data_IF_927387207058
#
_entry.id   IF_927387207058
#
_cell.length_a   1.000
_cell.length_b   1.000
_cell.length_c   1.000
_cell.angle_alpha   90.00
_cell.angle_beta   90.00
_cell.angle_gamma   90.00
#
_symmetry.space_group_name_H-M   'P 1'
#
loop_
_entity.id
_entity.type
_entity.pdbx_description
1 polymer ?
#
# COMPACT_ATOMS: atom_id res chain seq x y z
N UNK A 1 -20.13 3.37 -20.22
CA UNK A 1 -19.70 2.71 -19.16
C UNK A 1 -19.19 3.36 -18.43
N UNK A 2 -19.30 2.67 -16.81
CA UNK A 2 -18.70 3.02 -15.94
C UNK A 2 -17.23 2.30 -15.67
N UNK A 3 -16.29 2.67 -15.55
CA UNK A 3 -14.66 1.63 -15.19
C UNK A 3 -15.04 0.41 -14.35
N UNK A 4 -14.13 -0.27 -14.31
CA UNK A 4 -13.93 -1.20 -13.66
C UNK A 4 -12.72 -0.85 -12.43
N UNK A 5 -12.37 -0.72 -11.43
CA UNK A 5 -11.18 -1.39 -10.23
C UNK A 5 -11.29 -2.61 -9.95
N UNK A 6 -9.46 -2.73 -10.38
CA UNK A 6 -8.83 -4.02 -9.49
C UNK A 6 -8.13 -3.66 -8.78
N UNK A 7 -8.14 -4.14 -7.75
CA UNK A 7 -6.90 -3.19 -6.38
C UNK A 7 -5.75 -4.69 -6.18
N UNK A 8 -4.83 -4.35 -5.72
CA UNK A 8 -4.08 -5.44 -5.39
C UNK A 8 -3.73 -5.28 -3.91
N UNK A 9 -3.12 -6.34 -3.21
CA UNK A 9 -2.60 -6.27 -1.60
C UNK A 9 -1.57 -7.42 -1.65
N UNK A 10 -0.95 -7.57 -0.84
CA UNK A 10 0.45 -8.80 -0.36
C UNK A 10 1.43 -7.87 0.46
N UNK A 11 2.67 -8.68 0.50
CA UNK A 11 3.98 -8.40 1.01
C UNK A 11 4.23 -7.18 0.07
N UNK A 12 5.42 -6.12 0.72
CA UNK A 12 6.11 -5.70 0.05
C UNK A 12 7.33 -6.90 -0.97
N UNK A 13 7.48 -6.27 -1.93
CA UNK A 13 8.38 -7.29 -2.73
C UNK A 13 7.82 -8.79 -3.25
N UNK A 14 6.60 -9.02 -2.85
CA UNK A 14 6.18 -10.21 -3.95
C UNK A 14 5.79 -10.12 -5.22
N UNK A 15 6.14 -8.55 -5.63
CA UNK A 15 6.09 -8.82 -7.59
C UNK A 15 4.57 -8.20 -7.36
N UNK A 16 3.83 -7.67 -6.80
CA UNK A 16 2.40 -7.17 -7.30
C UNK A 16 2.57 -5.75 -8.42
N UNK A 17 3.76 -5.11 -8.34
CA UNK A 17 3.95 -3.89 -9.26
C UNK A 17 3.96 -4.72 -10.53
N UNK A 18 5.03 -5.34 -10.43
CA UNK A 18 5.15 -6.45 -12.03
C UNK A 18 3.94 -6.79 -12.66
N UNK A 19 3.20 -7.61 -11.13
CA UNK A 19 1.75 -8.12 -12.28
C UNK A 19 0.88 -7.06 -12.37
N UNK A 20 0.89 -5.83 -11.94
CA UNK A 20 0.18 -5.09 -12.23
C UNK A 20 0.76 -4.39 -13.71
N UNK A 21 1.76 -4.07 -13.59
CA UNK A 21 2.22 -3.43 -15.00
C UNK A 21 2.15 -4.76 -16.54
N UNK A 22 2.52 -5.80 -16.13
CA UNK A 22 1.90 -6.56 -17.56
C UNK A 22 0.09 -6.93 -17.40
N UNK A 23 -0.31 -6.79 -16.58
CA UNK A 23 -1.77 -6.89 -16.95
C UNK A 23 -2.36 -5.64 -17.82
N UNK A 24 -1.44 -4.43 -17.47
CA UNK A 24 -1.72 -3.16 -17.86
C UNK A 24 -1.29 -3.04 -19.32
N UNK A 25 -0.18 -3.31 -19.64
CA UNK A 25 0.64 -3.82 -21.08
C UNK A 25 -0.34 -4.87 -21.76
N UNK A 26 -1.09 -5.72 -21.20
CA UNK A 26 -2.01 -6.40 -22.05
C UNK A 26 -3.21 -5.54 -22.57
N UNK A 27 -4.04 -5.45 -21.13
CA UNK A 27 -5.21 -4.18 -21.64
C UNK A 27 -4.85 -3.42 -22.89
N UNK A 28 -3.69 -2.59 -22.59
CA UNK A 28 -3.40 -1.31 -23.77
C UNK A 28 -3.40 -2.41 -24.85
N UNK A 29 -2.53 -3.52 -25.04
CA UNK A 29 -2.45 -4.24 -26.37
C UNK A 29 -4.07 -3.98 -26.77
N UNK A 30 -4.50 -4.12 -25.96
CA UNK A 30 -6.20 -4.58 -26.36
C UNK A 30 -6.89 -3.41 -27.02
N UNK A 31 -6.31 -1.84 -26.49
CA UNK A 31 -6.99 -0.60 -27.06
C UNK A 31 -7.57 -0.56 -25.73
N UNK A 32 -7.47 -0.78 -24.38
CA UNK A 32 -8.61 -0.61 -23.32
C UNK A 32 -7.25 0.72 -22.69
N UNK A 33 -8.46 1.76 -22.15
CA UNK A 33 -7.51 2.45 -21.36
C UNK A 33 -7.49 2.34 -19.88
N UNK A 34 -5.82 2.04 -19.93
CA UNK A 34 -5.70 1.48 -18.38
C UNK A 34 -5.40 3.14 -17.87
N UNK A 35 -5.51 3.35 -16.37
CA UNK A 35 -5.18 3.78 -15.06
C UNK A 35 -4.40 3.34 -14.29
N UNK A 36 -3.46 3.77 -14.11
CA UNK A 36 -2.53 3.24 -12.50
C UNK A 36 -2.39 4.00 -11.35
N UNK A 37 -2.97 3.49 -9.71
CA UNK A 37 -3.38 4.39 -9.18
C UNK A 37 -2.61 3.65 -7.93
N UNK A 38 -1.67 4.62 -7.67
CA UNK A 38 -0.96 4.16 -6.18
C UNK A 38 -1.07 6.11 -6.06
N UNK A 39 -1.11 6.25 -4.73
CA UNK A 39 -0.26 7.26 -3.70
C UNK A 39 0.58 7.80 -4.65
N UNK A 40 1.37 7.46 -4.48
CA UNK A 40 2.60 8.15 -5.12
C UNK A 40 2.44 8.16 -6.65
N UNK A 41 1.93 7.21 -7.53
CA UNK A 41 1.90 7.70 -9.13
C UNK A 41 1.14 9.32 -9.32
N UNK A 42 -0.14 9.39 -8.39
CA UNK A 42 -1.27 10.11 -8.12
C UNK A 42 -0.42 11.40 -8.19
N UNK A 43 0.31 11.75 -6.75
CA UNK A 43 1.01 12.89 -6.71
C UNK A 43 2.21 13.10 -8.08
N UNK A 44 2.65 11.86 -8.58
CA UNK A 44 4.00 12.22 -9.48
C UNK A 44 3.52 12.70 -10.89
N UNK A 45 1.92 12.38 -11.75
CA UNK A 45 1.60 12.37 -12.77
C UNK A 45 0.78 14.00 -13.09
N UNK A 46 0.63 14.53 -11.97
CA UNK A 46 -0.46 15.92 -12.21
C UNK A 46 0.21 17.22 -12.23
N UNK A 47 -0.14 17.94 -12.45
CA UNK A 47 0.23 19.29 -12.33
C UNK A 47 -0.60 19.81 -11.09
N UNK A 48 0.04 20.42 -10.24
CA UNK A 48 -0.31 20.47 -8.57
C UNK A 48 -1.73 21.65 -8.98
N UNK A 49 -2.41 20.86 -8.26
CA UNK A 49 -4.08 20.42 -8.30
C UNK A 49 -4.76 19.60 -7.17
N UNK A 50 -5.68 20.14 -7.32
CA UNK A 50 -6.78 19.05 -6.34
C UNK A 50 -6.92 17.94 -7.61
N UNK A 51 -6.83 16.78 -6.31
CA UNK A 51 -6.04 16.41 -5.04
C UNK A 51 -4.60 16.17 -4.73
N UNK A 52 -4.02 16.33 -5.97
CA UNK A 52 -2.71 16.13 -6.10
C UNK A 52 -2.42 17.15 -4.57
N UNK A 53 -1.94 18.02 -4.15
CA UNK A 53 -1.81 18.94 -3.20
C UNK A 53 -2.06 18.82 -1.93
N UNK A 54 -3.70 17.87 -1.96
CA UNK A 54 -3.99 17.17 -0.50
C UNK A 54 -3.12 15.93 -0.25
N UNK A 55 -2.81 15.13 -1.26
CA UNK A 55 -1.84 13.93 -1.25
C UNK A 55 -0.66 14.42 -1.04
N UNK A 56 0.01 15.03 -1.15
CA UNK A 56 1.43 15.70 -1.07
C UNK A 56 1.39 15.58 0.48
N UNK A 57 0.52 16.75 1.08
CA UNK A 57 0.50 17.37 2.01
C UNK A 57 0.00 15.94 3.29
N UNK A 58 -0.45 15.17 3.04
CA UNK A 58 -0.88 13.72 3.53
C UNK A 58 0.54 12.75 3.70
N UNK A 59 0.89 13.10 2.29
CA UNK A 59 2.17 11.75 2.42
C UNK A 59 3.54 12.61 3.50
N UNK A 60 3.78 13.51 3.42
CA UNK A 60 4.68 14.32 4.40
C UNK A 60 4.30 14.21 5.90
N UNK A 61 2.77 14.30 5.47
CA UNK A 61 2.19 14.54 7.57
C UNK A 61 2.46 12.85 8.22
N UNK A 62 2.20 11.67 6.86
CA UNK A 62 2.00 10.35 7.23
C UNK A 62 3.39 10.34 8.02
N UNK A 63 4.54 10.64 7.25
CA UNK A 63 5.93 10.55 7.82
C UNK A 63 6.66 11.20 8.80
N UNK A 64 5.77 13.07 8.84
CA UNK A 64 5.96 13.10 10.18
C UNK A 64 5.33 12.86 11.64
N UNK A 65 4.07 12.73 11.65
CA UNK A 65 3.64 12.11 12.65
C UNK A 65 3.89 10.90 13.06
N UNK A 66 4.38 9.66 12.24
CA UNK A 66 5.34 8.52 11.88
C UNK A 66 6.68 8.58 12.82
N UNK A 67 7.51 9.51 12.89
CA UNK A 67 8.76 9.98 13.13
C UNK A 67 8.81 11.05 14.16
N UNK A 68 8.01 12.16 14.44
CA UNK A 68 8.04 13.36 14.85
C UNK A 68 8.20 13.62 16.16
N UNK A 69 8.47 12.36 16.67
CA UNK A 69 8.80 12.33 18.01
C UNK A 69 10.49 11.27 18.38
N UNK A 70 10.66 11.28 17.41
CA UNK A 70 12.20 10.34 17.17
C UNK A 70 13.29 11.60 17.26
N UNK A 71 14.53 10.81 17.75
CA UNK A 71 15.74 11.24 17.49
C UNK A 71 16.56 10.65 17.11
N UNK A 72 18.01 10.87 16.54
CA UNK A 72 19.15 10.58 16.17
C UNK A 72 20.16 10.72 16.50
N UNK A 73 21.39 10.43 15.99
CA UNK A 73 22.67 10.42 17.04
C UNK A 73 23.09 11.89 17.06
N UNK A 74 22.83 12.41 16.07
CA UNK A 74 22.69 14.03 16.19
C UNK A 74 21.80 14.78 17.14
N UNK A 75 20.97 14.27 18.10
CA UNK A 75 19.48 14.85 18.90
C UNK A 75 18.14 14.90 17.93
N UNK A 76 17.36 15.50 18.06
CA UNK A 76 15.62 15.33 17.75
C UNK A 76 15.75 15.77 16.39
N UNK A 77 14.93 14.54 15.60
CA UNK A 77 15.29 14.74 14.56
C UNK A 77 14.40 15.67 13.64
N UNK A 78 15.06 16.63 12.59
CA UNK A 78 14.51 17.72 11.76
C UNK A 78 13.89 17.09 10.64
N UNK A 79 12.64 17.19 10.51
CA UNK A 79 11.75 17.03 9.22
C UNK A 79 11.46 18.43 8.46
N UNK A 80 11.36 17.67 7.07
CA UNK A 80 10.98 18.94 6.00
C UNK A 80 10.05 19.56 6.06
N UNK A 81 10.00 20.81 6.02
CA UNK A 81 8.46 21.47 6.19
C UNK A 81 7.16 21.31 5.16
N UNK A 82 7.43 21.22 3.73
CA UNK A 82 6.56 21.01 2.84
C UNK A 82 7.15 19.38 1.95
N UNK A 83 6.30 19.27 1.11
CA UNK A 83 6.75 18.29 0.38
C UNK A 83 7.83 18.40 -1.30
N UNK A 84 8.12 20.09 -1.36
CA UNK A 84 9.37 19.86 -1.92
C UNK A 84 10.56 20.01 -1.47
N UNK A 85 10.77 20.71 -0.08
CA UNK A 85 12.33 19.92 0.89
C UNK A 85 12.29 18.13 0.68
N UNK A 86 10.96 17.38 1.14
CA UNK A 86 10.79 16.36 1.15
C UNK A 86 11.56 15.58 -0.35
N UNK A 87 10.82 16.22 -1.27
CA UNK A 87 11.65 15.53 -2.69
C UNK A 87 12.75 15.82 -2.28
N UNK A 88 13.59 17.30 -2.59
CA UNK A 88 14.39 17.86 -2.83
C UNK A 88 15.96 16.98 -1.96
N UNK A 89 14.93 17.27 -0.83
CA UNK A 89 16.13 16.37 0.21
C UNK A 89 16.13 14.68 0.51
N UNK A 90 15.69 13.98 -0.32
CA UNK A 90 15.46 12.39 -0.74
C UNK A 90 14.67 11.58 0.91
N UNK A 91 13.99 12.24 1.08
CA UNK A 91 13.74 12.34 2.45
C UNK A 91 13.24 10.97 2.91
N UNK A 92 12.76 10.34 1.93
CA UNK A 92 12.14 8.69 1.94
C UNK A 92 13.36 7.69 2.34
N UNK A 93 14.12 8.04 1.20
CA UNK A 93 15.30 7.51 1.46
C UNK A 93 16.71 7.59 2.82
N UNK A 94 16.61 8.74 3.04
CA UNK A 94 17.35 9.28 4.20
C UNK A 94 16.69 8.77 5.69
N UNK A 95 15.15 8.45 5.77
CA UNK A 95 14.64 7.88 6.64
C UNK A 95 14.93 6.08 6.84
N UNK A 96 14.86 6.09 5.67
CA UNK A 96 15.16 4.17 5.70
C UNK A 96 16.17 4.22 5.74
N UNK A 97 17.92 4.90 5.46
CA UNK A 97 19.21 4.92 6.30
C UNK A 97 19.28 5.56 7.41
N UNK A 98 18.05 6.11 8.05
CA UNK A 98 18.55 6.83 9.80
C UNK A 98 17.85 5.51 10.36
N UNK A 99 18.60 5.42 11.92
CA UNK A 99 18.56 4.69 12.97
C UNK A 99 17.81 6.16 13.76
N UNK A 100 16.37 5.64 13.98
CA UNK A 100 15.07 6.46 14.69
C UNK A 100 15.40 5.62 16.04
N UNK A 101 15.37 6.44 17.48
CA UNK A 101 15.09 6.36 18.76
C UNK A 101 14.28 7.23 19.08
N UNK A 102 13.28 6.38 20.41
CA UNK A 102 12.53 7.16 20.96
C UNK A 102 11.22 7.61 20.60
N UNK A 103 10.80 6.84 19.34
CA UNK A 103 9.06 6.78 18.70
C UNK A 103 8.64 6.55 19.82
N UNK A 104 7.49 7.87 20.24
CA UNK A 104 6.18 7.19 21.11
C UNK A 104 5.53 6.72 19.83
N UNK A 105 4.06 5.78 20.94
CA UNK A 105 2.99 4.96 20.06
C UNK A 105 1.89 6.46 19.60
N UNK A 106 2.15 7.54 20.41
CA UNK A 106 0.53 8.38 19.18
C UNK A 106 1.22 8.49 17.86
N UNK A 107 2.60 8.29 17.47
CA UNK A 107 3.17 8.89 16.41
C UNK A 107 2.37 7.73 15.57
N UNK A 108 2.75 6.55 15.43
CA UNK A 108 2.16 5.75 14.13
C UNK A 108 0.60 5.68 14.19
N UNK A 109 0.27 5.64 15.72
CA UNK A 109 -1.19 5.56 15.24
C UNK A 109 -1.53 7.16 14.37
N UNK A 110 -1.55 8.25 14.68
CA UNK A 110 -2.10 9.53 14.20
C UNK A 110 -1.69 9.33 12.99
N UNK A 111 -0.23 8.63 12.46
CA UNK A 111 0.07 8.13 11.17
C UNK A 111 -0.64 7.35 9.99
N UNK A 112 -1.57 6.30 10.44
CA UNK A 112 -2.21 5.73 10.78
C UNK A 112 -3.99 6.55 9.65
N UNK A 113 -4.44 7.63 11.14
CA UNK A 113 -5.20 8.04 10.52
C UNK A 113 -5.39 9.16 9.12
N UNK A 114 -3.59 9.83 8.84
CA UNK A 114 -3.28 10.07 7.89
C UNK A 114 -3.24 9.38 6.53
N UNK A 115 -2.78 8.17 6.84
CA UNK A 115 -2.90 7.25 6.20
C UNK A 115 -4.60 6.86 5.72
N UNK A 116 -5.30 6.56 6.38
CA UNK A 116 -6.64 6.59 6.45
C UNK A 116 -7.17 7.52 5.28
N UNK A 117 -7.00 8.85 5.52
CA UNK A 117 -7.62 9.65 4.84
C UNK A 117 -6.74 10.64 3.19
N UNK A 118 -5.45 9.61 3.24
CA UNK A 118 -5.36 9.60 2.03
C UNK A 118 -5.93 8.91 1.28
N UNK A 119 -6.05 7.51 1.84
CA UNK A 119 -7.00 6.19 1.28
C UNK A 119 -8.40 6.91 0.62
N UNK A 120 -9.10 7.70 1.39
CA UNK A 120 -10.23 8.47 1.49
C UNK A 120 -9.97 9.11 0.18
N UNK A 121 -9.25 10.32 0.09
CA UNK A 121 -8.91 11.10 -1.16
C UNK A 121 -8.76 10.52 -2.45
N UNK A 122 -7.87 9.24 -2.59
CA UNK A 122 -7.59 8.25 -3.59
C UNK A 122 -8.62 7.67 -4.14
N UNK A 123 -9.14 7.40 -3.48
CA UNK A 123 -10.62 6.35 -3.41
C UNK A 123 -11.85 7.31 -4.36
N UNK A 124 -11.80 8.62 -3.42
CA UNK A 124 -12.84 9.88 -4.20
C UNK A 124 -12.43 10.92 -5.20
N UNK A 125 -11.47 11.09 -5.20
CA UNK A 125 -10.94 12.07 -5.95
C UNK A 125 -9.79 11.77 -7.14
N UNK A 126 -9.15 10.64 -7.41
CA UNK A 126 -8.58 9.77 -8.43
C UNK A 126 -8.94 8.26 -8.61
N UNK A 127 -9.57 8.08 -8.29
CA UNK A 127 -10.18 6.44 -8.85
C UNK A 127 -11.38 7.00 -9.15
N UNK A 128 -12.05 7.09 -8.63
CA UNK A 128 -13.81 7.45 -8.92
C UNK A 128 -13.92 8.14 -10.19
N UNK A 129 -12.94 9.26 -10.53
CA UNK A 129 -13.00 10.17 -11.92
C UNK A 129 -12.86 9.28 -13.18
N UNK A 130 -12.12 8.28 -13.17
CA UNK A 130 -11.16 7.30 -13.41
C UNK A 130 -12.31 5.88 -14.35
N UNK A 131 -13.10 5.57 -13.41
CA UNK A 131 -14.32 5.02 -13.48
C UNK A 131 -15.04 5.75 -14.24
N UNK A 132 -15.52 6.60 -13.63
CA UNK A 132 -16.69 7.98 -14.43
C UNK A 132 -16.72 7.85 -15.95
N UNK A 133 -15.08 8.02 -16.18
CA UNK A 133 -14.03 8.17 -17.85
C UNK A 133 -14.60 6.72 -18.45
N UNK A 134 -14.76 5.47 -17.69
CA UNK A 134 -14.76 4.27 -18.37
C UNK A 134 -13.47 3.51 -18.16
N UNK A 135 -12.43 3.76 -17.30
CA UNK A 135 -11.32 3.20 -17.72
C UNK A 135 -11.28 2.56 -16.57
N UNK A 136 -10.48 0.97 -17.32
CA UNK A 136 -9.36 -0.05 -16.09
C UNK A 136 -8.75 0.89 -15.17
N UNK A 137 -9.32 0.91 -13.89
CA UNK A 137 -8.19 1.17 -12.60
C UNK A 137 -7.37 0.03 -11.99
N UNK A 138 -6.30 0.05 -12.20
CA UNK A 138 -5.25 -0.78 -11.38
C UNK A 138 -4.62 -0.18 -10.08
N UNK A 139 -5.18 -0.34 -9.35
CA UNK A 139 -5.09 -0.28 -7.77
C UNK A 139 -3.85 -0.73 -7.33
N UNK A 140 -2.23 -0.65 -7.11
CA UNK A 140 -1.09 -1.87 -6.77
C UNK A 140 -1.12 -1.70 -5.59
N UNK A 141 -1.56 -1.29 -4.32
CA UNK A 141 -1.58 -1.25 -3.30
C UNK A 141 -3.04 -0.79 -2.47
N UNK A 142 -3.57 -1.77 -1.87
CA UNK A 142 -4.90 -1.25 -1.54
C UNK A 142 -4.72 -0.69 -0.33
N UNK A 143 -5.48 0.66 -0.10
CA UNK A 143 -4.98 1.72 0.66
C UNK A 143 -5.08 0.85 2.32
N UNK A 144 -5.83 0.34 2.44
CA UNK A 144 -5.81 -0.65 3.92
C UNK A 144 -4.86 -1.22 4.62
N UNK A 145 -3.52 -1.24 3.27
CA UNK A 145 -2.26 -2.05 4.09
C UNK A 145 -1.58 -0.58 4.94
N UNK A 146 -1.36 0.59 4.41
CA UNK A 146 -0.52 1.35 5.01
C UNK A 146 -1.63 2.21 6.61
N UNK A 147 -2.49 1.99 6.41
CA UNK A 147 -2.71 2.31 7.72
C UNK A 147 -2.56 0.67 8.91
N UNK A 148 -2.80 -0.66 8.67
CA UNK A 148 -2.75 -1.52 9.03
C UNK A 148 -1.72 -1.39 9.55
N UNK A 149 0.04 -1.15 9.07
CA UNK A 149 1.14 -1.57 9.14
C UNK A 149 1.60 -0.40 10.17
N UNK A 150 1.21 0.84 10.21
CA UNK A 150 1.32 1.70 11.54
C UNK A 150 0.35 1.26 12.67
N UNK A 151 -0.66 0.68 12.63
CA UNK A 151 -1.49 0.37 13.93
C UNK A 151 -0.07 -0.86 14.44
N UNK A 152 0.36 -1.91 13.84
CA UNK A 152 1.23 -2.69 13.86
C UNK A 152 2.58 -2.05 14.83
N UNK A 153 3.03 -1.19 13.96
CA UNK A 153 4.10 -0.37 14.61
C UNK A 153 3.78 0.06 15.99
N UNK A 154 2.26 0.63 16.29
CA UNK A 154 2.27 1.32 16.99
C UNK A 154 2.23 -0.31 18.37
N UNK A 155 1.40 -1.21 17.97
CA UNK A 155 1.64 -2.22 19.33
C UNK A 155 2.81 -2.78 19.19
N UNK A 156 3.98 -2.58 18.42
CA UNK A 156 5.63 -3.12 18.73
C UNK A 156 5.72 -2.47 19.58
N UNK A 157 5.73 -0.83 19.54
CA UNK A 157 6.38 0.26 20.31
C UNK A 157 5.27 0.25 22.03
N UNK A 158 4.20 -0.02 22.04
CA UNK A 158 3.48 -0.26 23.21
C UNK A 158 3.41 -1.86 23.68
N UNK A 159 3.94 -2.88 23.49
CA UNK A 159 3.82 -3.59 24.01
C UNK A 159 2.35 -4.21 24.26
N UNK A 160 2.46 -4.67 25.81
CA UNK A 160 1.14 -5.37 26.44
C UNK A 160 0.44 -4.30 27.40
N UNK A 161 0.92 -2.88 27.06
CA UNK A 161 0.02 -2.09 27.76
C UNK A 161 -0.97 -1.91 27.13
N UNK A 162 -2.53 -2.48 28.45
CA UNK A 162 -3.73 -2.58 27.74
C UNK A 162 -4.24 -1.06 27.43
N UNK A 163 -3.83 -0.38 27.78
CA UNK A 163 -4.95 1.34 27.92
C UNK A 163 -4.44 1.54 26.23
N UNK A 164 -3.15 1.27 25.54
CA UNK A 164 -3.28 1.60 23.95
C UNK A 164 -3.62 -0.41 22.67
N UNK A 165 -3.19 -1.33 23.57
CA UNK A 165 -4.26 -2.41 22.95
C UNK A 165 -5.44 -1.97 22.61
N UNK A 166 -6.73 -1.71 23.79
CA UNK A 166 -8.00 -1.33 22.92
C UNK A 166 -8.09 -0.38 22.26
N UNK A 167 -7.33 0.40 22.02
CA UNK A 167 -7.45 2.03 20.82
C UNK A 167 -7.00 1.02 19.61
N UNK A 168 -5.91 0.47 19.80
CA UNK A 168 -5.29 -0.20 18.49
C UNK A 168 -6.32 -1.50 18.38
N UNK A 169 -6.87 -1.89 18.86
CA UNK A 169 -7.94 -2.98 18.47
C UNK A 169 -9.19 -2.21 17.77
N UNK A 170 -9.49 -1.08 18.57
CA UNK A 170 -11.19 -0.30 17.59
C UNK A 170 -10.81 -0.20 16.48
N UNK A 171 -9.21 0.76 16.35
CA UNK A 171 -8.76 1.73 14.99
C UNK A 171 -8.41 0.38 14.06
N UNK A 172 -8.54 -1.05 14.26
CA UNK A 172 -8.26 -1.90 12.91
C UNK A 172 -9.32 -2.30 12.95
N UNK A 173 -10.21 -2.25 13.65
CA UNK A 173 -11.82 -2.98 13.53
C UNK A 173 -12.11 -1.49 12.82
N UNK A 174 -12.03 -0.50 12.74
CA UNK A 174 -12.61 0.68 12.56
C UNK A 174 -11.88 0.98 10.95
N UNK A 175 -11.07 0.44 10.86
CA UNK A 175 -10.00 0.43 9.28
C UNK A 175 -10.72 -0.66 8.81
N UNK A 176 -10.80 -2.08 8.86
CA UNK A 176 -11.72 -3.44 8.59
C UNK A 176 -12.81 -2.46 8.46
N UNK A 177 -13.83 -2.22 8.77
CA UNK A 177 -15.13 -1.75 8.67
C UNK A 177 -14.91 -0.86 7.25
N UNK A 178 -14.64 0.37 7.02
CA UNK A 178 -14.19 1.34 6.51
C UNK A 178 -13.87 0.77 4.82
N UNK A 179 -12.84 0.12 4.70
CA UNK A 179 -12.05 -0.43 3.86
C UNK A 179 -13.23 -1.48 3.55
N UNK A 180 -13.39 -2.84 4.31
CA UNK A 180 -15.03 -3.24 3.86
C UNK A 180 -16.08 -2.77 3.26
N UNK A 181 -16.33 -1.25 3.16
CA UNK A 181 -17.60 -1.44 3.02
C UNK A 181 -17.69 -0.94 1.61
N UNK A 182 -18.77 -0.82 0.95
CA UNK A 182 -19.29 -1.16 -0.78
C UNK A 182 -18.42 0.63 -1.96
N UNK A 183 -18.06 1.28 -0.85
CA UNK A 183 -17.33 2.45 -1.18
C UNK A 183 -15.84 2.49 -1.09
N UNK A 184 -15.51 1.22 -0.74
CA UNK A 184 -13.77 1.18 -1.15
C UNK A 184 -13.64 -0.21 -1.73
N UNK A 185 -14.35 -1.03 -1.32
CA UNK A 185 -14.15 -2.30 -2.10
C UNK A 185 -14.21 -2.34 -3.27
N UNK A 186 -12.75 -2.94 -4.59
CA UNK A 186 -12.88 -3.14 -5.88
C UNK A 186 -13.74 -4.05 -6.27
N UNK A 187 -13.66 -3.77 -8.30
CA UNK A 187 -14.70 -5.13 -8.40
C UNK A 187 -13.90 -6.28 -8.75
N UNK A 188 -12.78 -6.05 -8.61
CA UNK A 188 -11.90 -7.22 -8.53
C UNK A 188 -10.60 -7.07 -7.64
N UNK A 189 -10.61 -7.80 -6.54
CA UNK A 189 -9.77 -8.10 -5.48
C UNK A 189 -8.41 -8.99 -5.45
N UNK A 190 -7.55 -8.52 -5.88
CA UNK A 190 -6.63 -9.44 -5.75
C UNK A 190 -5.23 -9.35 -4.29
N UNK A 191 -5.57 -10.58 -3.47
CA UNK A 191 -4.47 -10.90 -2.87
C UNK A 191 -3.25 -11.36 -3.62
N UNK A 192 -2.11 -10.81 -3.81
CA UNK A 192 -0.67 -11.82 -3.90
C UNK A 192 0.21 -12.20 -2.49
N UNK A 193 0.23 -13.47 -2.85
CA UNK A 193 0.75 -14.53 -1.63
C UNK A 193 1.57 -14.91 -2.05
N UNK A 194 2.93 -15.64 -1.18
CA UNK A 194 3.51 -16.06 -1.04
C UNK A 194 4.83 -16.12 -0.22
N UNK A 195 6.03 -16.87 -0.26
CA UNK A 195 7.07 -17.30 0.81
C UNK A 195 7.44 -15.55 0.53
N UNK A 196 7.46 -15.46 2.23
CA UNK A 196 8.01 -13.71 2.28
C UNK A 196 9.38 -13.84 2.21
N UNK A 197 10.49 -14.60 2.54
CA UNK A 197 11.84 -15.26 2.25
C UNK A 197 12.25 -14.56 1.31
N UNK A 198 11.26 -15.11 0.18
CA UNK A 198 11.94 -14.48 -1.55
C UNK A 198 11.16 -13.12 -1.53
N UNK A 199 10.37 -13.05 -0.74
CA UNK A 199 9.94 -11.46 -1.08
C UNK A 199 11.03 -10.49 -0.80
N UNK A 200 11.30 -11.04 0.26
CA UNK A 200 12.56 -9.88 1.13
C UNK A 200 13.90 -10.50 0.00
N UNK A 201 14.40 -11.52 -0.45
CA UNK A 201 15.24 -11.37 -1.53
C UNK A 201 15.12 -10.58 -2.90
N UNK A 202 13.87 -10.98 -3.47
CA UNK A 202 13.73 -9.66 -4.36
C UNK A 202 13.27 -8.15 -4.39
N UNK A 203 12.64 -7.82 -3.19
CA UNK A 203 13.01 -6.33 -2.47
C UNK A 203 14.47 -5.88 -2.13
N UNK A 204 15.66 -6.81 -1.82
CA UNK A 204 16.82 -6.69 -1.60
C UNK A 204 17.22 -6.49 -3.08
N UNK A 205 17.33 -7.24 -3.96
CA UNK A 205 17.51 -7.67 -5.26
C UNK A 205 17.42 -6.07 -6.17
N UNK A 206 16.15 -5.68 -5.28
CA UNK A 206 15.68 -4.22 -6.40
C UNK A 206 16.04 -2.94 -6.14
N UNK A 207 16.07 -2.72 -4.42
CA UNK A 207 16.44 -1.58 -4.31
C UNK A 207 17.56 -1.25 -3.09
N UNK A 208 18.11 -2.72 -2.99
CA UNK A 208 19.50 -2.89 -1.89
C UNK A 208 19.28 -2.25 -0.37
N UNK A 209 17.61 -2.01 -0.33
CA UNK A 209 17.40 -1.82 1.40
C UNK A 209 15.81 -1.92 1.14
N UNK A 210 15.40 -2.30 2.21
CA UNK A 210 13.96 -2.20 3.25
C UNK A 210 13.33 -0.46 3.17
N UNK A 211 11.91 -0.41 2.94
CA UNK A 211 11.62 0.94 3.28
C UNK A 211 11.21 1.20 4.83
N UNK A 212 11.15 2.45 5.05
CA UNK A 212 10.59 3.02 6.05
C UNK A 212 9.20 2.00 7.35
N UNK A 213 8.59 1.71 6.24
CA UNK A 213 7.33 1.08 6.93
C UNK A 213 7.28 -0.58 6.39
N UNK A 214 8.36 -1.03 5.42
CA UNK A 214 8.92 -2.19 5.24
C UNK A 214 8.81 -3.46 6.34
N UNK A 215 9.95 -2.59 7.51
CA UNK A 215 10.27 -3.13 9.18
C UNK A 215 9.43 -2.48 9.58
N UNK A 216 9.76 -3.10 11.17
CA UNK A 216 9.72 -2.81 12.55
C UNK A 216 11.11 -1.57 12.73
N UNK A 217 11.35 -0.82 12.25
CA UNK A 217 12.40 -0.22 12.12
C UNK A 217 12.23 0.86 13.34
N UNK A 218 10.95 1.58 12.81
CA UNK A 218 10.32 2.59 13.89
C UNK A 218 9.99 2.13 15.44
N UNK A 219 10.52 0.69 15.63
CA UNK A 219 9.94 0.56 17.05
C UNK A 219 11.16 -0.04 16.90
N UNK A 220 12.21 -0.23 16.31
CA UNK A 220 13.69 -0.59 16.87
C UNK A 220 14.10 -1.84 16.68
N UNK A 221 13.16 -2.40 15.39
CA UNK A 221 13.36 -3.92 14.88
C UNK A 221 13.64 -3.93 13.35
N UNK A 222 15.02 -3.55 12.82
CA UNK A 222 15.19 -2.67 11.59
C UNK A 222 15.89 -4.56 10.75
N UNK A 223 15.84 -4.45 9.52
CA UNK A 223 16.61 -5.55 8.75
C UNK A 223 15.54 -6.45 8.47
N UNK A 224 16.43 -8.07 8.16
CA UNK A 224 15.24 -8.68 7.90
C UNK A 224 14.45 -9.43 8.70
N UNK A 225 14.73 -9.54 10.16
CA UNK A 225 13.74 -10.09 11.12
C UNK A 225 12.45 -9.35 11.05
N UNK A 226 12.78 -8.03 11.28
CA UNK A 226 11.82 -7.08 11.64
C UNK A 226 10.85 -6.91 10.29
N UNK A 227 11.78 -6.75 9.13
CA UNK A 227 10.65 -7.42 7.78
C UNK A 227 10.19 -8.81 7.99
N UNK A 228 10.59 -9.53 8.21
CA UNK A 228 10.01 -11.03 7.90
C UNK A 228 8.89 -11.28 9.07
N UNK A 229 8.79 -10.60 10.82
CA UNK A 229 7.93 -10.44 11.39
C UNK A 229 6.52 -9.71 10.89
N UNK A 230 6.98 -8.39 10.33
CA UNK A 230 5.92 -6.99 9.94
C UNK A 230 5.10 -7.54 9.02
N UNK A 231 5.86 -8.64 7.77
CA UNK A 231 5.53 -8.76 6.76
C UNK A 231 4.23 -9.71 6.99
N UNK A 232 4.90 -11.15 7.78
CA UNK A 232 3.88 -12.57 8.56
C UNK A 232 2.48 -11.64 9.06
N UNK A 233 2.84 -10.80 10.17
CA UNK A 233 1.79 -10.23 10.80
C UNK A 233 0.70 -10.07 10.24
N UNK A 234 1.56 -8.82 8.57
CA UNK A 234 0.48 -8.62 7.77
C UNK A 234 -0.24 -9.17 6.87
N UNK A 235 0.44 -9.87 6.28
CA UNK A 235 -0.14 -11.37 5.28
C UNK A 235 -1.18 -12.03 5.82
N UNK A 236 -1.02 -12.51 7.22
CA UNK A 236 -2.10 -13.01 8.62
C UNK A 236 -3.74 -12.42 7.96
N UNK A 237 -3.56 -10.98 8.30
CA UNK A 237 -4.38 -10.14 8.44
C UNK A 237 -4.86 -10.20 6.62
N UNK A 238 -4.21 -10.12 5.83
CA UNK A 238 -4.94 -10.05 4.17
C UNK A 238 -5.16 -11.04 4.42
N UNK A 239 -5.03 -12.52 4.41
CA UNK A 239 -5.45 -13.43 4.33
C UNK A 239 -7.03 -13.81 4.24
N UNK A 240 -7.24 -13.57 6.18
CA UNK A 240 -8.61 -13.09 6.25
C UNK A 240 -8.88 -12.80 5.69
N UNK A 241 -8.70 -11.34 5.16
CA UNK A 241 -9.50 -10.09 4.92
C UNK A 241 -9.91 -10.56 3.23
N UNK A 242 -9.13 -10.88 2.60
CA UNK A 242 -9.12 -11.42 1.04
C UNK A 242 -10.18 -12.51 0.89
N UNK A 243 -10.29 -13.47 2.18
CA UNK A 243 -11.52 -14.83 2.64
C UNK A 243 -12.80 -13.91 2.90
N UNK A 244 -12.73 -12.91 3.47
CA UNK A 244 -14.29 -12.44 4.14
C UNK A 244 -14.72 -11.57 2.68
N UNK A 245 -14.04 -11.04 2.39
CA UNK A 245 -14.19 -9.91 1.00
C UNK A 245 -14.50 -10.83 -0.67
N UNK A 246 -13.89 -11.85 -0.52
CA UNK A 246 -14.25 -12.98 -2.01
C UNK A 246 -13.27 -12.26 -3.04
N UNK A 247 -12.16 -12.06 -2.38
CA UNK A 247 -10.83 -11.32 -3.38
C UNK A 247 -10.05 -13.29 -3.79
N UNK A 248 -9.94 -12.78 -5.21
CA UNK A 248 -8.91 -13.63 -6.07
C UNK A 248 -7.82 -13.64 -5.00
N UNK A 249 -7.22 -14.99 -5.07
CA UNK A 249 -5.54 -15.35 -4.50
C UNK A 249 -4.74 -15.70 -5.12
N UNK A 250 -3.72 -14.83 -5.84
CA UNK A 250 -2.52 -14.93 -6.35
C UNK A 250 -1.56 -15.79 -5.90
N UNK A 251 -0.78 -16.46 -5.93
CA UNK A 251 -0.13 -17.99 -5.57
C UNK A 251 1.24 -17.60 -6.44
N UNK A 252 2.19 -16.83 -5.34
CA UNK A 252 3.44 -16.65 -6.01
C UNK A 252 4.58 -18.05 -5.76
N UNK A 253 5.36 -18.32 -6.45
CA UNK A 253 6.13 -19.79 -5.87
C UNK A 253 7.25 -19.48 -6.94
N UNK A 254 8.39 -20.15 -6.45
CA UNK A 254 9.56 -20.20 -6.89
C UNK A 254 10.00 -20.93 -8.37
N UNK A 255 8.58 -21.03 -9.29
CA UNK A 255 8.98 -20.82 -11.22
C UNK A 255 9.02 -20.52 -11.33
N UNK A 256 9.89 -19.01 -10.75
CA UNK A 256 10.69 -17.83 -11.67
C UNK A 256 8.92 -16.65 -11.73
N UNK A 257 9.78 -15.28 -12.57
CA UNK A 257 8.84 -14.34 -12.65
C UNK A 257 7.84 -14.63 -13.87
N UNK A 258 8.21 -15.24 -15.05
CA UNK A 258 7.06 -15.20 -16.13
C UNK A 258 6.02 -16.52 -16.05
N UNK A 259 6.37 -17.63 -15.45
CA UNK A 259 5.45 -18.02 -15.19
C UNK A 259 4.51 -17.76 -14.12
N UNK A 260 5.19 -17.09 -12.92
CA UNK A 260 4.09 -16.23 -12.32
C UNK A 260 3.33 -15.62 -12.79
N UNK A 261 4.14 -14.04 -13.87
CA UNK A 261 3.42 -13.59 -14.17
C UNK A 261 1.93 -13.98 -15.00
N UNK A 262 2.36 -15.08 -16.07
CA UNK A 262 1.53 -15.53 -16.79
C UNK A 262 -0.03 -16.29 -15.97
N UNK A 263 -0.12 -16.68 -14.72
CA UNK A 263 -0.89 -17.32 -14.27
C UNK A 263 -1.97 -16.09 -13.45
N UNK A 264 -1.14 -15.00 -12.63
CA UNK A 264 -1.97 -14.04 -11.98
C UNK A 264 -2.41 -13.04 -13.31
N UNK A 265 -1.78 -12.90 -14.20
CA UNK A 265 -2.46 -12.30 -15.01
C UNK A 265 -3.57 -13.04 -15.71
N UNK A 266 -3.39 -14.87 -16.27
CA UNK A 266 -4.56 -15.08 -16.71
C UNK A 266 -5.75 -14.83 -15.86
N UNK A 267 -5.49 -15.13 -14.32
CA UNK A 267 -6.50 -14.96 -13.23
C UNK A 267 -7.34 -13.89 -13.23
N UNK A 268 -6.19 -12.71 -13.18
CA UNK A 268 -7.25 -11.16 -12.89
C UNK A 268 -8.21 -11.06 -14.53
N UNK A 269 -7.63 -11.56 -15.72
CA UNK A 269 -8.13 -10.99 -16.90
C UNK A 269 -9.69 -11.99 -17.13
N UNK A 270 -9.06 -13.47 -16.71
CA UNK A 270 -10.31 -14.53 -16.76
C UNK A 270 -11.36 -14.04 -15.51
N UNK A 271 -11.45 -13.14 -14.85
CA UNK A 271 -12.40 -12.91 -14.06
C UNK A 271 -13.90 -12.63 -14.73
N UNK A 272 -14.99 -12.76 -14.15
CA UNK A 272 -16.31 -12.39 -14.91
C UNK A 272 -16.29 -11.20 -14.67
N UNK A 273 -16.43 -10.12 -13.79
CA UNK A 273 -16.33 -8.63 -14.04
C UNK A 273 -15.71 -7.80 -15.14
N UNK A 274 -14.36 -7.94 -15.13
CA UNK A 274 -13.34 -7.34 -15.74
C UNK A 274 -13.75 -8.16 -17.32
N UNK A 275 -14.29 -9.20 -17.93
CA UNK A 275 -14.56 -9.78 -19.20
C UNK A 275 -16.02 -9.36 -19.66
N UNK A 276 -16.66 -9.00 -18.31
CA UNK A 276 -17.76 -8.33 -18.70
C UNK A 276 -18.10 -6.76 -19.06
N UNK A 277 -17.11 -6.39 -18.59
CA UNK A 277 -16.50 -5.08 -19.14
C UNK A 277 -16.01 -4.84 -20.04
N UNK A 278 -14.94 -5.93 -20.40
CA UNK A 278 -14.35 -5.92 -22.06
C UNK A 278 -14.97 -6.28 -22.89
N UNK A 279 -15.87 -7.35 -22.83
CA UNK A 279 -16.78 -7.93 -23.81
C UNK A 279 -18.09 -6.41 -24.16
N UNK A 280 -18.26 -5.61 -23.26
CA UNK A 280 -19.39 -4.43 -23.84
C UNK A 280 -19.01 -3.38 -24.31
N UNK A 281 -17.39 -3.45 -24.43
CA UNK A 281 -16.97 -2.31 -25.00
C UNK A 281 -16.66 -2.84 -26.44
N UNK A 282 -16.73 -4.01 -27.21
CA UNK A 282 -16.67 -4.87 -27.98
C UNK A 282 -18.43 -4.75 -29.14
N UNK A 283 -19.44 -4.49 -28.68
CA UNK A 283 -20.64 -3.89 -28.79
C UNK A 283 -20.64 -2.86 -29.26
#
# INVERSE_FOLDING_TARGET
MRGILVSFLGADGIGKSTLVDSIAESLEAEGVKVRHVSWRRVIEEADTSWPVDGLQELWLEAFRTLVGGARTASGPLSLPRDYAEWVSGGWETTLAETELNGVGPAGPLASALVGLAGGVLLAGDAVEPALERGEVVLQETFPFKQVLKKIFVCRRIVGDDPRWTAVLDRMQVMAEDIFGSRVFQPDVGVLVDGPLDMAFQWRMAQSGQVGVLEDYRVAGDSGEAGYLQMQQESVEVFRRLAGQWDWLVHQVDGSGLEPNLRRGRAMVLGHPALQGFLDSRSR
#
